data_IF_859715107104
#
_entry.id   IF_859715107104
#
_cell.length_a   1.000
_cell.length_b   1.000
_cell.length_c   1.000
_cell.angle_alpha   90.00
_cell.angle_beta   90.00
_cell.angle_gamma   90.00
#
_symmetry.space_group_name_H-M   'P 1'
#
loop_
_entity.id
_entity.type
_entity.pdbx_description
1 polymer ?
#
# COMPACT_ATOMS: atom_id res chain seq x y z
N UNK A 1 -24.92 -11.65 -17.28
CA UNK A 1 -23.19 -11.27 -17.74
C UNK A 1 -22.42 -10.52 -17.09
N UNK A 2 -21.27 -11.26 -16.35
CA UNK A 2 -20.00 -10.39 -15.74
C UNK A 2 -19.33 -9.31 -16.41
N UNK A 3 -20.23 -8.32 -17.59
CA UNK A 3 -19.00 -7.30 -18.63
C UNK A 3 -18.55 -6.40 -18.07
N UNK A 4 -18.62 -6.42 -16.51
CA UNK A 4 -17.81 -4.92 -16.22
C UNK A 4 -16.68 -4.80 -15.59
N UNK A 5 -16.17 -6.12 -15.18
CA UNK A 5 -14.80 -6.36 -14.46
C UNK A 5 -13.81 -7.45 -15.63
N UNK A 6 -12.67 -6.16 -16.24
CA UNK A 6 -11.61 -7.17 -16.72
C UNK A 6 -11.11 -7.95 -15.70
N UNK A 7 -10.82 -9.21 -16.20
CA UNK A 7 -9.79 -10.21 -15.18
C UNK A 7 -8.63 -10.01 -15.03
N UNK A 8 -7.56 -9.27 -16.49
CA UNK A 8 -6.30 -9.40 -16.07
C UNK A 8 -6.15 -8.08 -15.65
N UNK A 9 -6.84 -6.88 -15.17
CA UNK A 9 -6.24 -5.84 -14.22
C UNK A 9 -7.21 -6.05 -13.02
N UNK A 10 -6.47 -6.41 -12.03
CA UNK A 10 -6.96 -6.67 -10.62
C UNK A 10 -5.99 -6.27 -9.55
N UNK A 11 -6.59 -5.78 -8.48
CA UNK A 11 -5.98 -5.26 -7.48
C UNK A 11 -6.03 -5.86 -5.82
N UNK A 12 -5.61 -6.41 -4.83
CA UNK A 12 -6.12 -6.47 -3.47
C UNK A 12 -5.88 -5.62 -2.39
N UNK A 13 -6.39 -5.33 -1.22
CA UNK A 13 -6.48 -4.44 -0.29
C UNK A 13 -7.11 -5.12 1.04
N UNK A 14 -6.54 -5.07 1.68
CA UNK A 14 -6.83 -5.68 3.47
C UNK A 14 -6.11 -4.87 4.71
N UNK A 15 -7.34 -4.72 5.61
CA UNK A 15 -6.52 -4.21 7.10
C UNK A 15 -6.54 -5.55 7.87
N UNK A 16 -5.31 -4.67 8.62
CA UNK A 16 -4.75 -5.74 9.63
C UNK A 16 -4.05 -6.73 9.31
N UNK A 17 -4.60 -8.26 9.85
CA UNK A 17 -4.59 -9.83 9.08
C UNK A 17 -4.75 -9.65 7.46
N UNK A 18 -5.76 -9.00 7.57
CA UNK A 18 -6.23 -8.82 5.63
C UNK A 18 -5.36 -8.06 5.03
N UNK A 19 -4.34 -6.75 5.62
CA UNK A 19 -3.33 -6.77 4.92
C UNK A 19 -2.04 -7.41 5.14
N UNK A 20 -1.76 -8.40 5.98
CA UNK A 20 -1.28 -9.55 6.05
C UNK A 20 -1.22 -10.35 4.74
N UNK A 21 -2.85 -10.76 4.72
CA UNK A 21 -3.29 -11.57 3.51
C UNK A 21 -2.88 -10.50 1.96
N UNK A 22 -3.34 -9.82 2.13
CA UNK A 22 -2.42 -8.47 0.94
C UNK A 22 -1.29 -9.07 0.42
N UNK A 23 -0.46 -9.34 1.18
CA UNK A 23 0.70 -9.37 1.04
C UNK A 23 1.23 -11.28 0.60
N UNK A 24 0.53 -11.47 1.57
CA UNK A 24 0.36 -12.94 0.89
C UNK A 24 -0.13 -13.50 -0.72
N UNK A 25 -1.14 -12.79 -1.01
CA UNK A 25 -1.95 -12.87 -2.25
C UNK A 25 -0.91 -12.53 -3.60
N UNK A 26 -0.38 -10.89 -3.42
CA UNK A 26 0.57 -10.60 -3.89
C UNK A 26 1.60 -11.68 -4.38
N UNK A 27 2.41 -12.12 -3.11
CA UNK A 27 3.01 -13.16 -3.25
C UNK A 27 2.53 -14.81 -4.06
N UNK A 28 1.47 -14.48 -4.44
CA UNK A 28 0.94 -16.47 -4.77
C UNK A 28 0.21 -15.81 -6.21
N UNK A 29 0.32 -14.32 -5.97
CA UNK A 29 -0.32 -14.35 -7.58
C UNK A 29 0.31 -12.75 -8.28
N UNK A 30 1.80 -12.91 -8.40
CA UNK A 30 2.36 -11.62 -9.00
C UNK A 30 2.00 -11.38 -10.80
N UNK A 31 0.61 -11.68 -11.00
CA UNK A 31 -0.13 -11.17 -12.34
C UNK A 31 -0.77 -10.08 -11.15
N UNK A 32 -1.27 -9.93 -10.23
CA UNK A 32 -2.04 -8.70 -9.82
C UNK A 32 -1.30 -7.33 -9.43
N UNK A 33 -1.68 -6.02 -9.84
CA UNK A 33 -1.30 -4.60 -10.72
C UNK A 33 -1.18 -3.79 -9.13
N UNK A 34 -2.16 -4.28 -8.54
CA UNK A 34 -1.83 -3.26 -7.18
C UNK A 34 -2.07 -3.86 -6.11
N UNK A 35 -0.88 -3.93 -4.62
CA UNK A 35 -1.52 -4.21 -3.69
C UNK A 35 -1.43 -3.48 -2.31
N UNK A 36 -2.68 -3.41 -1.54
CA UNK A 36 -2.43 -2.15 -0.44
C UNK A 36 -2.86 -2.96 0.91
N UNK A 37 -2.19 -3.07 1.92
CA UNK A 37 -2.09 -3.69 3.27
C UNK A 37 -2.59 -1.87 3.66
N UNK A 38 -3.31 -2.41 4.86
CA UNK A 38 -3.71 -1.33 5.56
C UNK A 38 -3.72 -1.51 7.61
N UNK A 39 -2.57 -0.99 7.55
CA UNK A 39 -2.52 -1.14 9.42
C UNK A 39 -1.98 -2.88 9.20
N UNK A 40 -1.14 -3.31 8.29
CA UNK A 40 -0.84 -5.04 7.82
C UNK A 40 -0.52 -5.43 8.93
N UNK A 41 -1.35 -6.63 9.33
CA UNK A 41 -0.33 -7.55 10.23
C UNK A 41 -0.21 -8.94 9.40
N UNK A 42 1.08 -9.22 10.10
CA UNK A 42 1.49 -10.68 9.41
C UNK A 42 2.70 -11.14 10.57
N UNK A 43 2.75 -12.56 10.63
CA UNK A 43 4.19 -13.04 11.37
C UNK A 43 5.23 -12.70 10.22
N UNK A 44 4.94 -13.09 8.80
CA UNK A 44 6.00 -12.98 7.81
C UNK A 44 6.75 -11.35 7.74
N UNK A 45 7.98 -11.64 7.85
CA UNK A 45 8.17 -10.00 7.88
C UNK A 45 9.01 -9.47 6.42
N UNK A 46 9.19 -10.85 5.42
CA UNK A 46 9.89 -10.95 4.43
C UNK A 46 9.61 -10.75 3.22
N UNK A 47 9.06 -10.24 2.53
CA UNK A 47 8.48 -10.42 0.81
C UNK A 47 9.33 -9.66 -0.49
N UNK A 48 10.38 -10.05 -0.39
CA UNK A 48 11.39 -10.16 -1.09
C UNK A 48 10.66 -10.81 -2.44
N UNK A 49 10.15 -11.81 -2.50
CA UNK A 49 9.12 -12.56 -3.94
C UNK A 49 7.85 -11.40 -4.59
N UNK A 50 7.25 -10.42 -3.27
CA UNK A 50 6.83 -9.47 -4.20
C UNK A 50 6.77 -8.73 -5.53
N UNK A 51 6.34 -9.10 -6.32
CA UNK A 51 6.66 -8.44 -8.09
C UNK A 51 5.58 -7.01 -7.92
N UNK A 52 4.73 -6.92 -7.10
CA UNK A 52 2.85 -6.43 -7.86
C UNK A 52 3.25 -5.11 -6.85
N UNK A 53 2.86 -3.70 -7.59
CA UNK A 53 3.11 -2.50 -7.09
C UNK A 53 2.35 -2.49 -5.53
N UNK A 54 3.48 -2.36 -4.51
CA UNK A 54 2.69 -2.01 -2.98
C UNK A 54 2.61 -0.72 -2.88
N UNK A 55 1.67 -0.38 -2.28
CA UNK A 55 1.88 1.23 -1.04
C UNK A 55 1.16 0.13 0.47
N UNK A 56 2.14 0.01 1.28
CA UNK A 56 2.42 -0.35 2.59
C UNK A 56 1.51 1.32 3.28
N UNK A 57 0.67 1.10 4.42
CA UNK A 57 -0.71 2.13 4.81
C UNK A 57 -0.33 1.97 6.31
N UNK A 58 0.62 2.25 7.44
CA UNK A 58 0.77 2.20 8.77
C UNK A 58 0.47 3.31 8.89
N UNK A 59 -0.27 3.42 10.63
CA UNK A 59 -0.37 4.44 11.59
C UNK A 59 0.33 4.77 12.86
N UNK A 60 0.93 5.51 13.11
CA UNK A 60 2.29 6.25 14.16
C UNK A 60 1.51 5.09 15.48
N UNK A 61 -0.02 5.12 15.83
CA UNK A 61 -0.10 4.94 17.22
C UNK A 61 -0.87 3.84 17.11
N UNK A 62 -0.34 2.96 16.22
CA UNK A 62 -0.88 1.42 16.41
C UNK A 62 0.05 0.56 17.28
N UNK A 63 -0.65 0.04 18.34
CA UNK A 63 -0.26 -0.59 19.00
C UNK A 63 -1.05 -2.33 19.08
N UNK A 64 -1.48 -2.67 18.07
CA UNK A 64 -1.79 -3.85 17.41
C UNK A 64 -0.67 -4.54 16.58
N UNK A 65 -0.78 -3.66 15.27
CA UNK A 65 0.45 -3.95 14.56
C UNK A 65 1.55 -3.10 14.62
N UNK A 66 1.81 -2.76 15.08
CA UNK A 66 3.17 -1.35 15.51
C UNK A 66 3.69 -1.58 14.19
N UNK A 67 3.82 -0.33 13.72
CA UNK A 67 5.16 0.21 12.33
C UNK A 67 6.00 -0.31 12.32
N UNK A 68 6.79 -0.22 13.64
CA UNK A 68 8.16 -1.16 13.73
C UNK A 68 8.42 -2.29 13.43
N UNK A 69 7.33 -3.45 14.00
CA UNK A 69 7.65 -4.80 13.77
C UNK A 69 6.68 -5.05 12.77
N UNK A 70 6.16 -4.55 11.85
CA UNK A 70 5.21 -4.82 10.65
C UNK A 70 5.39 -3.93 9.11
N UNK A 71 4.59 -3.20 9.35
CA UNK A 71 4.44 -2.22 8.06
C UNK A 71 6.02 -1.82 7.56
N UNK A 72 7.03 -0.86 8.36
CA UNK A 72 8.04 -0.82 8.09
C UNK A 72 8.95 -2.25 7.82
N UNK A 73 9.16 -3.01 8.72
CA UNK A 73 9.76 -4.04 8.01
C UNK A 73 8.96 -5.18 6.75
N UNK A 74 7.57 -5.09 6.70
CA UNK A 74 7.35 -5.05 5.57
C UNK A 74 8.15 -4.55 3.96
N UNK A 75 7.80 -3.23 4.37
CA UNK A 75 8.45 -2.15 3.17
C UNK A 75 9.50 -2.36 2.56
N UNK A 76 10.61 -2.49 3.93
CA UNK A 76 12.14 -2.53 3.73
C UNK A 76 12.32 -3.92 2.80
N UNK A 77 11.84 -5.00 3.44
CA UNK A 77 11.87 -6.30 2.54
C UNK A 77 11.20 -6.42 1.12
N UNK A 78 10.67 -5.18 0.49
CA UNK A 78 10.21 -5.32 -0.79
C UNK A 78 11.27 -4.81 -1.49
N UNK A 79 11.48 -5.60 -2.94
CA UNK A 79 12.47 -5.18 -3.59
C UNK A 79 13.18 -3.88 -3.86
N UNK A 80 14.13 -3.26 -3.60
CA UNK A 80 14.05 -1.46 -4.22
C UNK A 80 13.56 -1.47 -5.42
N UNK A 81 13.66 -2.31 -6.54
CA UNK A 81 13.53 -2.23 -8.25
C UNK A 81 11.93 -2.37 -7.95
N UNK A 82 11.07 -2.37 -7.11
CA UNK A 82 9.80 -2.47 -7.17
C UNK A 82 9.12 -1.49 -6.97
N UNK A 83 8.13 -0.75 -7.83
CA UNK A 83 7.20 0.14 -7.45
C UNK A 83 6.99 -0.20 -6.11
N UNK A 84 6.95 1.13 -5.05
CA UNK A 84 6.57 0.95 -3.92
C UNK A 84 6.04 2.19 -2.96
N UNK A 85 5.55 1.86 -2.46
CA UNK A 85 5.63 3.48 -0.79
C UNK A 85 4.76 3.17 0.11
N UNK A 86 5.66 3.50 1.23
CA UNK A 86 4.99 3.82 2.44
C UNK A 86 4.75 5.16 2.76
N UNK A 87 3.28 4.97 3.77
CA UNK A 87 2.56 6.25 3.95
C UNK A 87 2.54 6.04 5.47
N UNK A 88 2.61 6.37 6.18
CA UNK A 88 2.74 6.20 7.76
C UNK A 88 1.40 7.56 7.89
N UNK A 89 0.70 7.36 8.57
CA UNK A 89 -0.56 8.42 8.84
C UNK A 89 -0.25 8.77 10.38
N UNK A 90 -0.18 10.00 10.39
CA UNK A 90 0.18 10.95 11.97
C UNK A 90 -1.34 10.54 13.18
N UNK A 91 -0.80 10.87 14.25
CA UNK A 91 -2.08 10.74 15.02
C UNK A 91 -3.23 10.12 15.01
N UNK A 92 -2.69 8.45 14.30
CA UNK A 92 -3.75 7.85 13.88
C UNK A 92 -3.72 6.03 14.58
N UNK A 93 -4.44 5.51 14.71
CA UNK A 93 -4.70 4.19 15.59
C UNK A 93 -4.70 3.04 14.73
N UNK A 94 -4.54 1.65 15.21
CA UNK A 94 -4.69 0.71 14.17
C UNK A 94 -6.07 0.28 13.41
N UNK A 95 -7.12 1.01 14.12
CA UNK A 95 -8.60 1.60 14.11
C UNK A 95 -8.75 2.46 12.71
N UNK A 96 -7.64 3.36 12.46
CA UNK A 96 -8.13 4.28 11.35
C UNK A 96 -8.62 3.92 10.02
N UNK A 97 -8.13 3.09 9.61
CA UNK A 97 -8.62 2.62 8.38
C UNK A 97 -10.34 2.17 8.38
N UNK A 98 -10.90 1.38 9.19
CA UNK A 98 -11.96 0.88 9.72
C UNK A 98 -12.92 2.19 9.56
N UNK A 99 -13.17 3.16 9.25
CA UNK A 99 -13.75 4.83 9.19
C UNK A 99 -13.19 5.65 7.99
N UNK A 100 -14.03 6.69 7.78
CA UNK A 100 -13.33 7.50 6.65
C UNK A 100 -12.24 8.39 6.95
N UNK A 101 -11.38 8.06 6.19
CA UNK A 101 -10.26 9.34 6.17
C UNK A 101 -9.88 9.16 4.48
N UNK A 102 -9.39 10.67 4.21
CA UNK A 102 -8.98 11.32 3.42
C UNK A 102 -7.87 11.03 2.53
N UNK A 103 -6.83 10.81 3.82
CA UNK A 103 -5.48 10.69 3.37
C UNK A 103 -5.24 9.40 3.07
N UNK A 104 -5.63 7.80 3.24
CA UNK A 104 -6.06 7.09 2.98
C UNK A 104 -6.66 6.70 1.78
N UNK A 105 -8.11 7.13 1.61
CA UNK A 105 -8.82 7.20 0.43
C UNK A 105 -7.67 7.97 -1.16
N UNK A 106 -7.32 8.83 -0.72
CA UNK A 106 -6.48 9.66 -1.97
C UNK A 106 -5.48 9.13 -2.28
N UNK A 107 -4.45 8.56 -1.47
CA UNK A 107 -3.62 7.74 -1.61
C UNK A 107 -3.79 6.37 -2.45
N UNK A 108 -4.84 5.59 -1.60
CA UNK A 108 -5.49 4.55 -2.33
C UNK A 108 -5.95 4.53 -3.67
N UNK A 109 -6.65 5.57 -4.21
CA UNK A 109 -7.05 5.67 -4.91
C UNK A 109 -6.12 6.12 -6.56
N UNK A 110 -5.16 7.26 -6.01
CA UNK A 110 -4.21 7.11 -7.05
C UNK A 110 -3.58 6.13 -6.64
N UNK A 111 -2.34 4.84 -6.17
CA UNK A 111 -1.90 3.90 -6.47
C UNK A 111 -2.89 3.23 -7.31
N UNK A 112 -4.36 2.65 -7.03
CA UNK A 112 -5.03 1.75 -7.60
C UNK A 112 -5.21 2.49 -9.32
N UNK A 113 -5.25 3.72 -9.53
CA UNK A 113 -5.79 4.44 -10.85
C UNK A 113 -3.72 4.50 -11.56
N UNK A 114 -3.12 4.78 -10.73
CA UNK A 114 -1.54 4.59 -11.34
C UNK A 114 -1.27 3.19 -11.92
N UNK A 115 -1.32 2.11 -11.13
CA UNK A 115 -1.36 0.83 -11.79
C UNK A 115 -2.18 -0.20 -12.41
N UNK A 116 -3.52 -0.35 -11.56
CA UNK A 116 -4.50 -0.94 -12.19
C UNK A 116 -4.74 -0.26 -13.47
N UNK A 117 -5.29 0.66 -13.98
CA UNK A 117 -5.77 1.85 -14.95
C UNK A 117 -4.16 1.77 -15.91
N UNK A 118 -2.89 1.97 -15.71
CA UNK A 118 -1.81 2.90 -15.81
C UNK A 118 -2.18 4.07 -16.06
N UNK A 119 -2.68 4.46 -15.28
CA UNK A 119 -3.50 6.24 -15.44
C UNK A 119 -2.04 6.84 -15.26
N UNK A 120 -1.18 7.65 -15.99
CA UNK A 120 -0.08 8.33 -15.45
C UNK A 120 -0.41 10.04 -14.95
N UNK A 121 -1.96 10.51 -15.51
CA UNK A 121 -2.61 11.26 -14.77
C UNK A 121 -2.61 11.59 -13.06
N UNK A 122 -2.34 10.01 -12.57
CA UNK A 122 -2.52 10.08 -11.06
C UNK A 122 -0.65 10.41 -10.18
N UNK A 123 0.38 9.93 -11.61
CA UNK A 123 1.50 10.34 -10.50
C UNK A 123 2.27 11.47 -10.07
N UNK A 124 1.28 12.89 -10.49
CA UNK A 124 1.53 13.50 -9.92
C UNK A 124 1.02 13.81 -8.45
N UNK A 125 0.15 12.85 -7.92
CA UNK A 125 -0.06 12.97 -7.06
C UNK A 125 0.61 12.07 -5.94
N UNK A 126 1.47 11.02 -6.45
CA UNK A 126 2.51 9.89 -5.84
C UNK A 126 3.95 10.33 -5.99
N UNK A 127 4.17 11.14 -7.11
CA UNK A 127 5.99 11.55 -7.46
C UNK A 127 5.47 12.74 -7.77
N UNK A 128 6.30 13.89 -7.49
CA UNK A 128 7.38 13.82 -6.19
C UNK A 128 6.94 13.13 -4.68
N UNK A 129 7.07 12.76 -3.66
CA UNK A 129 7.09 12.20 -2.65
C UNK A 129 6.43 13.21 -1.72
N UNK A 130 5.12 12.25 -1.43
CA UNK A 130 4.62 13.82 -0.24
C UNK A 130 5.27 13.70 0.40
N UNK A 131 5.10 15.52 1.29
CA UNK A 131 5.86 16.05 2.43
C UNK A 131 5.11 15.49 3.88
N UNK A 132 5.72 15.29 5.03
CA UNK A 132 5.07 14.81 6.26
C UNK A 132 4.13 16.49 6.55
N UNK A 133 2.64 16.15 6.77
CA UNK A 133 2.11 17.24 7.18
C UNK A 133 0.97 16.81 8.37
N UNK A 134 0.06 17.84 9.03
CA UNK A 134 -0.68 17.22 9.77
C UNK A 134 -1.58 15.80 9.77
N UNK A 135 -1.25 15.06 8.52
CA UNK A 135 -1.87 14.12 8.39
C UNK A 135 -1.38 12.69 7.78
N UNK A 136 0.50 13.53 7.96
CA UNK A 136 1.05 12.52 7.22
C UNK A 136 2.50 12.20 8.36
N UNK A 137 2.56 11.31 9.06
CA UNK A 137 3.89 11.09 9.76
C UNK A 137 5.13 10.38 9.12
N UNK A 138 4.99 9.90 8.02
CA UNK A 138 5.82 9.61 7.28
C UNK A 138 5.70 9.22 5.99
N UNK A 139 6.64 9.61 4.68
CA UNK A 139 6.30 9.17 3.51
C UNK A 139 7.53 8.43 3.00
N UNK A 140 7.71 7.59 2.57
CA UNK A 140 9.05 6.79 1.41
C UNK A 140 8.18 6.42 0.17
N UNK A 141 9.31 6.00 -0.82
CA UNK A 141 8.65 4.81 -2.05
C UNK A 141 10.16 5.83 -3.07
N UNK A 142 9.64 4.41 -4.14
CA UNK A 142 10.72 5.23 -5.33
C UNK A 142 9.69 5.85 -6.38
N UNK A 143 10.38 7.42 -6.86
CA UNK A 143 9.97 7.89 -7.50
C UNK A 143 11.24 8.06 -8.55
N UNK A 144 10.84 8.53 -10.18
CA UNK A 144 9.21 8.45 -10.64
C UNK A 144 9.32 7.00 -10.95
N UNK A 145 7.56 6.72 -10.61
CA UNK A 145 7.46 4.84 -11.17
C UNK A 145 7.46 4.34 -12.27
N UNK A 146 7.75 3.50 -12.92
CA UNK A 146 8.28 3.04 -14.05
C UNK A 146 7.71 1.55 -14.96
N UNK A 147 6.79 1.71 -13.91
CA UNK A 147 5.45 0.15 -14.30
C UNK A 147 4.90 1.16 -15.06
#
# INVERSE_FOLDING_TARGET
MRSRVDSSRLGVMGHSMGGGGTLEAAKSRPSLQAAIPLTGWNTDKTWPEVKTPTLIVGSDGDTVAPVASHSVPFYNSLPSSLDKAYLELRGATHFTPNSSNTTIAKYSISWLKRFIDNDTRYEQFLCPLPSTSLTIAAYRGNCPHTS
#
